data_IF_542815529442
#
_entry.id   IF_542815529442
#
_cell.length_a   1.000
_cell.length_b   1.000
_cell.length_c   1.000
_cell.angle_alpha   90.00
_cell.angle_beta   90.00
_cell.angle_gamma   90.00
#
_symmetry.space_group_name_H-M   'P 1'
#
loop_
_entity.id
_entity.type
_entity.pdbx_description
1 polymer ?
#
# COMPACT_ATOMS: atom_id res chain seq x y z
N UNK A 1 10.81 25.14 24.83
CA UNK A 1 9.97 23.85 23.68
C UNK A 1 9.69 22.38 24.96
N UNK A 2 8.17 22.13 24.61
CA UNK A 2 8.12 20.79 24.83
C UNK A 2 9.10 20.07 24.22
N UNK A 3 9.79 18.60 24.55
CA UNK A 3 10.21 17.95 24.59
C UNK A 3 9.14 16.59 23.66
N UNK A 4 9.17 16.60 22.28
CA UNK A 4 8.19 15.48 21.76
C UNK A 4 8.41 14.15 21.83
N UNK A 5 7.56 13.64 22.59
CA UNK A 5 6.93 12.58 23.62
C UNK A 5 6.47 12.18 22.72
N UNK A 6 6.84 10.86 21.68
CA UNK A 6 6.41 9.85 21.05
C UNK A 6 5.32 8.95 22.32
N UNK A 7 3.88 8.41 21.64
CA UNK A 7 3.55 7.42 22.85
C UNK A 7 2.98 6.51 21.62
N UNK A 8 3.47 5.32 21.39
CA UNK A 8 2.86 4.41 20.39
C UNK A 8 1.21 3.96 20.59
N UNK A 9 1.07 3.78 22.08
CA UNK A 9 -0.35 3.17 22.12
C UNK A 9 -1.67 4.42 21.94
N UNK A 10 -1.23 5.57 22.36
CA UNK A 10 -2.31 6.56 22.19
C UNK A 10 -2.08 7.01 20.61
N UNK A 11 -1.13 6.36 20.15
CA UNK A 11 -1.13 6.99 18.64
C UNK A 11 -1.57 5.78 17.74
N UNK A 12 -1.56 4.62 18.28
CA UNK A 12 -2.14 3.29 17.46
C UNK A 12 -4.47 4.27 17.91
N UNK A 13 -4.00 4.17 19.08
CA UNK A 13 -5.97 4.22 19.25
C UNK A 13 -6.15 5.53 18.60
N UNK A 14 -5.65 6.31 18.36
CA UNK A 14 -6.03 7.79 17.65
C UNK A 14 -5.75 7.34 16.12
N UNK A 15 -5.16 6.62 15.30
CA UNK A 15 -5.28 6.30 14.34
C UNK A 15 -6.70 5.52 13.64
N UNK A 16 -6.65 4.22 14.75
CA UNK A 16 -7.55 3.67 14.46
C UNK A 16 -8.80 4.28 14.39
N UNK A 17 -9.00 5.81 15.06
CA UNK A 17 -10.41 6.34 15.21
C UNK A 17 -11.07 7.03 14.40
N UNK A 18 -9.81 7.88 13.70
CA UNK A 18 -9.32 8.44 12.89
C UNK A 18 -9.63 7.30 11.29
N UNK A 19 -9.29 6.84 11.06
CA UNK A 19 -9.41 5.34 10.21
C UNK A 19 -11.07 5.43 10.20
N UNK A 20 -11.59 5.18 11.44
CA UNK A 20 -12.95 4.81 11.65
C UNK A 20 -13.89 5.97 10.75
N UNK A 21 -13.79 7.44 11.58
CA UNK A 21 -14.30 8.78 10.92
C UNK A 21 -14.31 8.95 9.83
N UNK A 22 -13.46 8.55 9.42
CA UNK A 22 -13.14 9.08 7.36
C UNK A 22 -13.31 8.38 6.66
N UNK A 23 -13.49 6.81 7.00
CA UNK A 23 -14.34 5.71 6.14
C UNK A 23 -15.62 6.18 6.37
N UNK A 24 -16.12 5.79 7.37
CA UNK A 24 -17.93 5.79 7.89
C UNK A 24 -17.90 7.40 7.65
N UNK A 25 -17.10 8.40 7.58
CA UNK A 25 -17.83 9.97 7.26
C UNK A 25 -18.53 10.49 6.18
N UNK A 26 -17.24 9.24 5.10
CA UNK A 26 -17.96 9.39 3.52
C UNK A 26 -18.73 8.32 3.31
N UNK A 27 -19.73 7.61 3.92
CA UNK A 27 -20.32 6.36 3.87
C UNK A 27 -20.13 5.39 3.53
N UNK A 28 -18.62 5.07 3.63
CA UNK A 28 -17.88 3.99 3.38
C UNK A 28 -17.68 2.86 4.01
N UNK A 29 -17.57 1.88 4.14
CA UNK A 29 -17.27 0.52 5.08
C UNK A 29 -15.77 -0.43 4.58
N UNK A 30 -15.37 -0.02 4.01
CA UNK A 30 -14.68 -1.14 3.54
C UNK A 30 -13.03 -0.66 2.95
N UNK A 31 -11.96 -1.02 2.82
CA UNK A 31 -10.64 -0.92 2.43
C UNK A 31 -10.09 -1.52 1.99
N UNK A 32 -9.55 -1.80 0.48
CA UNK A 32 -8.64 -2.39 0.05
C UNK A 32 -6.81 -1.55 0.18
N UNK A 33 -5.90 -2.31 0.58
CA UNK A 33 -4.54 -2.21 0.43
C UNK A 33 -3.45 -3.20 -0.11
N UNK A 34 -2.09 -2.98 -0.39
CA UNK A 34 -1.08 -3.49 -1.17
C UNK A 34 -0.68 -4.23 0.15
N UNK A 35 -0.24 -5.44 -0.01
CA UNK A 35 0.15 -6.54 1.07
C UNK A 35 1.42 -6.61 0.34
N UNK A 36 2.50 -5.81 0.93
CA UNK A 36 4.28 -6.47 0.64
C UNK A 36 4.87 -7.47 0.98
N UNK A 37 4.13 -7.77 2.41
CA UNK A 37 4.76 -8.70 3.63
C UNK A 37 5.88 -7.37 4.31
N UNK A 38 5.95 -6.71 3.86
CA UNK A 38 6.78 -5.93 5.14
C UNK A 38 5.68 -4.78 6.30
N UNK A 39 7.12 -4.33 6.99
CA UNK A 39 6.24 -3.59 8.31
C UNK A 39 5.18 -2.48 8.09
N UNK A 40 5.12 -1.66 7.04
CA UNK A 40 4.41 -0.73 7.13
C UNK A 40 2.77 -1.37 6.51
N UNK A 41 2.64 -1.99 5.59
CA UNK A 41 1.66 -2.47 5.37
C UNK A 41 1.26 -3.26 6.15
N UNK A 42 1.87 -4.18 6.95
CA UNK A 42 1.40 -4.97 7.92
C UNK A 42 0.52 -4.11 9.18
N UNK A 43 0.94 -3.18 9.48
CA UNK A 43 0.86 -1.89 10.35
C UNK A 43 -0.21 -1.16 9.69
N UNK A 44 -0.81 -0.92 8.71
CA UNK A 44 -1.50 -0.43 8.06
C UNK A 44 -2.73 -1.44 8.36
N UNK A 45 -2.66 -2.64 8.32
CA UNK A 45 -3.45 -3.57 7.70
C UNK A 45 -4.59 -3.98 8.67
N UNK A 46 -3.64 -3.66 9.64
CA UNK A 46 -3.55 -4.26 11.10
C UNK A 46 -4.80 -2.72 11.88
N UNK A 47 -4.59 -1.45 11.80
CA UNK A 47 -4.67 -0.61 11.88
C UNK A 47 -6.47 -0.31 11.24
N UNK A 48 -6.39 -0.97 10.09
CA UNK A 48 -7.76 -0.87 9.08
C UNK A 48 -8.72 -2.05 9.95
N UNK A 49 -8.14 -3.18 10.28
CA UNK A 49 -8.95 -3.95 11.03
C UNK A 49 -9.55 -3.82 12.27
N UNK A 50 -8.72 -2.94 13.00
CA UNK A 50 -8.78 -2.45 13.99
C UNK A 50 -10.34 -1.66 13.99
N UNK A 51 -10.08 -0.95 12.87
CA UNK A 51 -10.97 0.26 12.55
C UNK A 51 -12.80 -0.12 12.58
N UNK A 52 -12.31 -0.87 11.08
CA UNK A 52 -13.64 -1.19 10.32
C UNK A 52 -13.79 -3.09 10.48
N UNK A 53 -13.39 -3.63 11.41
CA UNK A 53 -13.49 -4.94 11.23
C UNK A 53 -12.90 -5.78 10.37
N UNK A 54 -12.31 -6.78 10.68
CA UNK A 54 -11.13 -7.77 9.50
C UNK A 54 -12.27 -7.74 8.28
N UNK A 55 -13.08 -8.46 8.03
CA UNK A 55 -14.18 -8.88 6.96
C UNK A 55 -14.35 -7.44 6.02
N UNK A 56 -14.15 -6.29 6.52
CA UNK A 56 -14.08 -4.83 5.64
C UNK A 56 -13.16 -4.62 5.02
N UNK A 57 -11.75 -5.40 5.47
CA UNK A 57 -10.37 -4.91 4.80
C UNK A 57 -10.09 -6.11 3.74
N UNK A 58 -9.50 -5.73 2.42
CA UNK A 58 -9.19 -6.59 1.49
C UNK A 58 -7.62 -6.48 1.05
N UNK A 59 -7.08 -7.17 1.41
CA UNK A 59 -5.10 -7.20 0.99
C UNK A 59 -4.89 -7.76 -0.19
N UNK A 60 -4.35 -7.06 -0.77
CA UNK A 60 -4.16 -7.36 -2.18
C UNK A 60 -2.63 -7.51 -2.45
N UNK A 61 -1.82 -8.76 -2.88
CA UNK A 61 -0.66 -9.12 -3.15
C UNK A 61 -0.12 -9.10 -4.31
N UNK A 62 0.71 -8.15 -4.94
CA UNK A 62 1.15 -7.95 -6.48
C UNK A 62 2.16 -8.55 -6.41
N UNK A 63 3.02 -9.15 -6.88
CA UNK A 63 3.85 -9.78 -7.20
C UNK A 63 4.51 -9.40 -8.71
N UNK A 64 5.06 -9.17 -9.18
CA UNK A 64 5.87 -8.86 -10.27
C UNK A 64 6.78 -10.09 -10.90
N UNK A 65 6.13 -11.13 -11.13
CA UNK A 65 6.74 -12.18 -11.53
C UNK A 65 6.75 -13.32 -10.17
N UNK A 66 8.06 -14.40 -9.97
CA UNK A 66 8.12 -14.83 -8.51
C UNK A 66 8.43 -13.70 -7.67
N UNK A 67 7.62 -13.92 -6.71
CA UNK A 67 8.42 -13.35 -4.98
C UNK A 67 8.84 -14.01 -4.20
N UNK A 68 10.21 -14.03 -4.18
CA UNK A 68 10.79 -14.94 -3.08
C UNK A 68 9.86 -15.09 -1.19
N UNK A 69 9.31 -13.87 -1.03
CA UNK A 69 9.01 -13.30 0.22
C UNK A 69 7.27 -13.30 -0.07
N UNK A 70 6.36 -13.92 -0.96
CA UNK A 70 4.77 -14.16 -1.12
C UNK A 70 4.74 -14.57 0.09
N UNK A 71 5.00 -16.01 0.94
CA UNK A 71 4.82 -16.00 1.80
C UNK A 71 4.54 -15.01 3.09
N UNK A 72 5.41 -14.13 3.63
CA UNK A 72 5.04 -13.54 4.40
C UNK A 72 4.37 -12.36 4.40
N UNK A 73 3.86 -11.78 3.04
CA UNK A 73 2.29 -11.30 2.99
C UNK A 73 1.58 -12.09 3.23
N UNK A 74 1.46 -13.31 3.01
CA UNK A 74 0.28 -13.97 3.63
C UNK A 74 0.50 -14.24 4.98
N UNK A 75 1.33 -14.63 5.94
CA UNK A 75 1.47 -14.93 7.11
C UNK A 75 0.57 -13.61 7.20
N UNK A 76 1.16 -12.14 7.04
CA UNK A 76 0.19 -11.06 7.14
C UNK A 76 -1.39 -11.06 7.36
N UNK A 77 -1.49 -11.21 6.15
CA UNK A 77 -3.18 -11.56 5.93
C UNK A 77 -3.68 -12.78 6.81
N UNK A 78 -3.09 -13.65 6.91
CA UNK A 78 -3.70 -14.84 8.08
C UNK A 78 -3.73 -14.62 9.36
N UNK A 79 -2.46 -13.72 10.14
CA UNK A 79 -2.70 -12.88 11.23
C UNK A 79 -3.70 -11.79 11.42
N UNK A 80 -3.26 -10.71 10.49
CA UNK A 80 -4.47 -9.80 10.86
C UNK A 80 -6.11 -10.62 10.69
N UNK A 81 -6.14 -11.39 10.16
CA UNK A 81 -7.55 -12.18 9.49
C UNK A 81 -8.14 -11.51 8.75
N UNK A 82 -7.53 -11.12 7.62
CA UNK A 82 -7.99 -10.27 6.40
C UNK A 82 -8.36 -10.95 5.09
N UNK A 83 -9.44 -10.55 4.15
CA UNK A 83 -9.94 -11.22 3.12
C UNK A 83 -8.33 -10.61 2.16
N UNK A 84 -7.88 -11.66 1.53
CA UNK A 84 -7.24 -11.41 0.13
C UNK A 84 -7.00 -12.11 -0.75
N UNK A 85 -6.33 -11.75 -1.82
CA UNK A 85 -6.19 -12.21 -3.49
C UNK A 85 -4.45 -11.71 -3.95
N UNK A 86 -4.04 -12.90 -3.94
CA UNK A 86 -2.70 -12.47 -5.28
C UNK A 86 -3.42 -12.04 -6.70
N UNK A 87 -2.39 -11.05 -7.23
CA UNK A 87 -2.99 -10.17 -8.52
C UNK A 87 -1.36 -10.31 -9.22
N UNK A 88 -0.83 -11.14 -9.72
CA UNK A 88 0.87 -10.73 -10.40
C UNK A 88 0.51 -10.07 -11.60
N UNK A 89 1.42 -8.98 -11.21
CA UNK A 89 1.37 -7.83 -12.36
C UNK A 89 2.50 -7.92 -13.20
N UNK A 90 2.96 -9.36 -13.56
CA UNK A 90 4.23 -9.16 -14.56
C UNK A 90 3.96 -9.02 -16.02
N UNK A 91 2.83 -9.86 -16.31
CA UNK A 91 2.57 -10.03 -17.52
C UNK A 91 1.85 -8.14 -18.36
N UNK A 92 1.37 -7.50 -17.09
CA UNK A 92 1.03 -6.32 -17.57
C UNK A 92 2.02 -5.18 -17.54
N UNK A 93 2.79 -5.40 -16.45
CA UNK A 93 4.01 -4.71 -16.96
C UNK A 93 5.01 -5.06 -17.86
N UNK A 94 5.00 -5.98 -18.84
CA UNK A 94 6.27 -6.19 -19.36
C UNK A 94 5.32 -5.83 -20.96
N UNK A 95 3.86 -6.04 -20.64
CA UNK A 95 3.09 -5.75 -21.93
C UNK A 95 2.65 -3.63 -22.12
N UNK A 96 3.07 -2.80 -20.60
CA UNK A 96 2.87 -1.78 -20.67
C UNK A 96 4.56 -1.27 -21.08
N UNK A 97 5.55 -1.95 -21.06
CA UNK A 97 6.65 -1.31 -21.70
C UNK A 97 7.07 -1.42 -23.13
N UNK A 98 6.24 -2.80 -23.31
CA UNK A 98 6.41 -3.17 -24.58
C UNK A 98 5.43 -2.17 -25.50
N UNK A 99 4.92 -2.27 -25.36
CA UNK A 99 3.31 -1.20 -25.86
C UNK A 99 4.13 0.26 -25.99
N UNK A 100 4.61 0.75 -25.02
CA UNK A 100 5.13 2.08 -24.96
C UNK A 100 6.72 1.95 -26.38
N UNK A 101 7.57 1.01 -26.50
CA UNK A 101 8.48 0.62 -27.04
C UNK A 101 8.25 0.62 -28.69
N UNK A 102 7.14 -0.50 -28.47
CA UNK A 102 6.80 -0.52 -30.11
C UNK A 102 5.41 0.48 -30.87
N UNK A 103 5.28 1.64 -29.96
CA UNK A 103 4.44 2.35 -30.20
C UNK A 103 4.71 3.13 -31.56
N UNK A 104 3.83 3.69 -32.17
CA UNK A 104 3.80 4.04 -33.38
C UNK A 104 2.88 4.65 -34.28
N UNK A 105 2.71 5.80 -34.84
CA UNK A 105 1.56 6.39 -35.54
C UNK A 105 1.68 6.19 -36.92
N UNK A 106 2.72 5.90 -37.10
CA UNK A 106 3.14 5.34 -38.84
C UNK A 106 2.90 6.62 -39.94
N UNK A 107 2.44 7.90 -39.29
CA UNK A 107 1.81 8.88 -40.32
C UNK A 107 2.54 10.31 -39.68
N UNK A 108 2.69 10.61 -38.74
CA UNK A 108 3.62 11.93 -38.11
C UNK A 108 4.96 11.72 -37.39
N UNK A 109 5.27 12.71 -37.97
CA UNK A 109 6.99 12.69 -37.31
C UNK A 109 7.42 12.08 -35.84
N UNK A 110 7.96 10.64 -35.59
CA UNK A 110 7.86 9.98 -34.14
C UNK A 110 8.83 10.52 -33.57
N UNK A 111 8.64 10.54 -31.98
CA UNK A 111 9.98 10.90 -31.04
C UNK A 111 10.34 9.90 -30.75
N UNK A 112 11.85 9.55 -30.41
CA UNK A 112 12.33 8.39 -29.62
C UNK A 112 12.25 8.68 -27.90
N UNK A 113 11.47 7.41 -27.69
CA UNK A 113 11.37 7.18 -25.52
C UNK A 113 12.67 6.96 -25.36
N UNK A 114 13.55 7.96 -24.39
CA UNK A 114 14.79 7.20 -24.03
C UNK A 114 13.97 6.69 -22.61
N UNK A 115 14.16 5.17 -22.94
CA UNK A 115 13.94 4.23 -21.61
C UNK A 115 14.96 4.60 -20.54
N UNK A 116 14.89 4.35 -19.37
CA UNK A 116 15.27 5.07 -18.29
C UNK A 116 15.30 3.41 -17.19
N UNK A 117 16.32 2.89 -16.49
CA UNK A 117 16.03 1.84 -15.52
C UNK A 117 14.86 2.81 -14.14
N UNK A 118 14.53 4.28 -14.07
CA UNK A 118 13.70 4.55 -13.16
C UNK A 118 12.26 4.86 -14.16
N UNK A 119 12.58 4.71 -14.96
CA UNK A 119 10.88 5.24 -16.40
C UNK A 119 10.52 3.53 -15.71
N UNK A 120 11.43 2.48 -16.26
CA UNK A 120 10.49 1.36 -15.85
C UNK A 120 10.46 0.70 -14.50
N UNK A 121 11.04 0.86 -13.54
CA UNK A 121 10.79 0.59 -12.03
C UNK A 121 9.90 1.65 -11.53
N UNK A 122 9.45 2.59 -11.89
CA UNK A 122 7.84 3.34 -11.12
C UNK A 122 6.85 2.75 -12.63
N UNK A 123 6.47 1.93 -13.27
CA UNK A 123 5.57 0.90 -13.47
C UNK A 123 4.82 0.55 -13.23
N UNK A 124 5.87 -0.13 -12.52
CA UNK A 124 5.62 -1.03 -11.18
C UNK A 124 4.48 -0.71 -9.80
N UNK A 125 4.84 -0.28 -9.58
CA UNK A 125 3.95 1.33 -8.46
C UNK A 125 2.97 1.58 -9.46
N UNK A 126 2.48 2.11 -10.27
CA UNK A 126 1.67 2.72 -10.99
C UNK A 126 0.24 1.58 -11.73
N UNK A 127 1.24 0.36 -11.46
CA UNK A 127 0.25 -0.70 -12.49
C UNK A 127 -0.25 -1.41 -10.93
N UNK A 128 0.39 -1.43 -9.70
CA UNK A 128 -0.29 -1.81 -8.39
C UNK A 128 -1.13 -1.11 -8.05
N UNK A 129 -1.03 0.35 -8.02
CA UNK A 129 -2.21 1.47 -7.52
C UNK A 129 -3.51 1.32 -8.82
N UNK A 130 -3.09 0.75 -9.66
CA UNK A 130 -4.03 0.88 -10.83
C UNK A 130 -4.98 -0.40 -10.65
N UNK A 131 -4.59 -1.31 -9.99
CA UNK A 131 -4.86 -2.75 -9.53
C UNK A 131 -5.98 -2.32 -8.42
N UNK A 132 -5.30 -1.67 -7.35
CA UNK A 132 -6.09 -1.11 -6.28
C UNK A 132 -7.08 -0.69 -6.62
N UNK A 133 -7.18 0.54 -7.52
CA UNK A 133 -8.51 1.39 -7.69
C UNK A 133 -9.39 0.81 -8.69
N UNK A 134 -9.00 -0.55 -9.25
CA UNK A 134 -9.80 -1.25 -9.78
C UNK A 134 -10.81 -2.30 -8.82
N UNK A 135 -10.18 -3.11 -7.97
CA UNK A 135 -10.54 -3.73 -7.22
C UNK A 135 -11.14 -2.96 -5.87
N UNK A 136 -11.41 -1.66 -5.38
CA UNK A 136 -11.43 -0.71 -4.64
C UNK A 136 -13.30 -0.03 -5.29
N UNK A 137 -13.31 0.37 -6.66
CA UNK A 137 -14.44 0.60 -7.24
C UNK A 137 -15.27 -0.84 -7.20
N UNK A 138 -14.78 -1.50 -7.46
CA UNK A 138 -15.23 -3.23 -7.58
C UNK A 138 -16.17 -3.78 -6.26
N UNK A 139 -15.26 -2.92 -4.95
CA UNK A 139 -16.56 -3.36 -3.78
C UNK A 139 -17.13 -2.57 -2.95
N UNK A 140 -16.97 -1.33 -3.52
CA UNK A 140 -17.39 0.12 -2.96
C UNK A 140 -16.18 0.30 -2.00
N UNK A 141 -14.88 0.09 -2.10
CA UNK A 141 -14.11 0.40 -0.94
C UNK A 141 -13.30 1.62 -1.40
N UNK A 142 -12.41 2.27 -0.38
CA UNK A 142 -11.21 3.37 -0.35
C UNK A 142 -9.79 2.55 -0.30
N UNK A 143 -8.60 3.07 -1.20
CA UNK A 143 -7.84 2.43 -1.52
C UNK A 143 -6.82 3.22 0.05
N UNK A 144 -6.69 2.05 1.08
CA UNK A 144 -5.90 2.94 2.01
C UNK A 144 -3.94 2.43 1.40
N UNK A 145 -3.18 3.70 1.84
CA UNK A 145 -2.13 3.92 1.46
C UNK A 145 -0.96 3.11 2.60
N UNK A 146 0.04 2.91 1.99
CA UNK A 146 1.33 2.27 3.17
C UNK A 146 2.52 3.31 3.50
N UNK A 147 2.58 3.83 2.95
CA UNK A 147 3.72 4.61 2.74
C UNK A 147 4.05 5.39 4.30
N UNK A 148 5.11 5.60 4.57
CA UNK A 148 5.31 6.34 5.96
C UNK A 148 5.95 7.62 5.82
N UNK A 149 6.27 8.46 7.16
CA UNK A 149 6.59 9.75 6.65
C UNK A 149 8.77 10.05 6.31
N UNK A 150 9.29 8.75 7.01
CA UNK A 150 10.70 8.55 6.42
C UNK A 150 11.06 8.49 4.72
N UNK A 151 10.10 7.74 4.06
CA UNK A 151 9.78 7.34 2.56
C UNK A 151 9.92 8.66 2.35
N UNK A 152 8.83 9.48 2.62
CA UNK A 152 8.43 10.82 2.01
C UNK A 152 9.02 11.80 2.28
N UNK A 153 9.87 11.98 3.05
CA UNK A 153 11.12 12.66 3.30
C UNK A 153 11.97 12.52 2.40
N UNK A 154 12.65 11.45 1.87
CA UNK A 154 13.85 11.16 1.42
C UNK A 154 13.25 11.23 -0.34
N UNK A 155 11.70 11.45 -0.50
CA UNK A 155 11.48 11.12 -2.15
C UNK A 155 10.41 9.47 -2.87
N UNK A 156 11.54 8.83 -1.53
CA UNK A 156 11.00 7.15 -1.66
C UNK A 156 9.86 6.78 -2.33
N UNK A 157 9.24 7.26 -3.46
CA UNK A 157 7.38 7.24 -3.22
C UNK A 157 7.37 7.28 -4.81
N UNK A 158 6.47 6.51 -5.41
CA UNK A 158 6.15 7.02 -6.96
C UNK A 158 5.09 7.70 -7.29
N UNK A 159 4.57 8.84 -8.04
CA UNK A 159 3.89 9.85 -8.36
C UNK A 159 3.50 8.79 -8.93
N UNK A 160 2.05 9.32 -8.56
CA UNK A 160 0.46 8.22 -9.35
C UNK A 160 0.65 6.75 -9.27
N UNK A 161 1.39 6.41 -8.24
CA UNK A 161 1.64 4.86 -7.93
C UNK A 161 1.17 4.81 -5.86
N UNK A 162 2.15 4.92 -5.42
CA UNK A 162 1.77 3.95 -4.01
C UNK A 162 1.69 6.11 -3.10
N UNK A 163 1.51 7.47 -3.91
CA UNK A 163 1.28 8.38 -3.53
C UNK A 163 -0.25 8.70 -3.60
N UNK A 164 -1.49 7.90 -4.82
CA UNK A 164 -2.24 7.68 -5.19
C UNK A 164 -3.45 7.27 -3.96
N UNK A 165 -3.21 6.81 -3.32
CA UNK A 165 -4.06 6.35 -2.31
C UNK A 165 -5.21 7.47 -1.54
N UNK A 166 -6.61 6.91 -1.14
CA UNK A 166 -7.56 7.62 -0.94
C UNK A 166 -7.35 8.20 0.52
N UNK A 167 -6.52 7.77 1.44
CA UNK A 167 -5.80 7.66 2.94
C UNK A 167 -4.74 7.26 3.08
N UNK A 168 -3.66 7.82 4.39
CA UNK A 168 -2.18 7.29 4.06
C UNK A 168 -2.40 7.15 6.38
N UNK A 169 -2.97 5.93 6.74
CA UNK A 169 -2.52 6.11 8.00
C UNK A 169 -1.23 6.65 8.69
N UNK A 170 -0.45 6.01 8.24
CA UNK A 170 1.08 5.71 8.28
C UNK A 170 2.09 7.30 7.50
N UNK A 171 1.43 8.02 7.08
CA UNK A 171 2.06 8.94 6.61
C UNK A 171 2.63 10.14 7.44
N UNK A 172 2.56 10.17 9.02
CA UNK A 172 3.10 11.03 9.44
C UNK A 172 3.75 10.73 10.28
N UNK A 173 4.18 9.42 10.37
CA UNK A 173 4.65 8.26 11.33
C UNK A 173 6.22 8.15 10.47
N UNK A 174 7.71 8.20 11.33
CA UNK A 174 8.77 8.06 10.83
C UNK A 174 8.71 6.22 11.05
N UNK A 175 9.60 6.15 10.10
CA UNK A 175 9.27 4.29 10.00
C UNK A 175 9.82 3.40 11.14
N UNK A 176 10.41 4.15 12.17
CA UNK A 176 10.78 3.52 13.44
C UNK A 176 9.64 3.49 14.53
N UNK A 177 8.54 5.11 14.43
CA UNK A 177 7.29 5.04 15.22
C UNK A 177 6.34 3.93 14.38
N UNK A 178 6.76 3.58 13.18
CA UNK A 178 4.88 2.57 13.03
C UNK A 178 5.99 1.20 13.06
N UNK A 179 6.93 0.89 13.70
CA UNK A 179 7.55 -0.48 14.25
C UNK A 179 7.18 -0.12 15.77
N UNK A 180 7.20 0.99 15.95
CA UNK A 180 6.56 1.41 17.77
C UNK A 180 5.07 0.61 17.95
N UNK A 181 4.30 1.45 17.04
CA UNK A 181 3.22 1.34 17.05
C UNK A 181 2.66 0.33 16.45
N UNK A 182 3.33 -0.91 15.99
CA UNK A 182 3.20 -2.07 15.46
C UNK A 182 3.57 -3.32 16.73
N UNK A 183 4.20 -2.93 17.01
CA UNK A 183 4.38 -3.52 18.19
C UNK A 183 3.40 -3.51 19.71
N UNK A 184 2.83 -2.83 19.32
CA UNK A 184 1.62 -2.45 20.50
C UNK A 184 0.15 -3.71 20.03
N UNK A 185 0.49 -4.11 19.28
CA UNK A 185 -0.47 -4.91 18.47
C UNK A 185 -0.54 -6.67 18.88
N UNK A 186 -0.91 -6.71 19.73
CA UNK A 186 -0.65 -8.13 20.29
C UNK A 186 -1.20 -9.36 18.99
N UNK A 187 -2.18 -9.38 18.52
CA UNK A 187 -2.43 -10.00 17.36
C UNK A 187 -1.22 -10.01 16.40
N UNK A 188 -0.26 -9.17 15.70
CA UNK A 188 0.68 -9.47 14.94
C UNK A 188 2.13 -10.07 15.68
N UNK A 189 2.86 -11.29 14.92
CA UNK A 189 4.13 -11.27 15.51
C UNK A 189 5.26 -10.35 15.19
N UNK A 190 6.11 -10.21 16.12
CA UNK A 190 7.02 -9.24 16.66
C UNK A 190 8.21 -9.59 15.18
N UNK A 191 8.04 -10.56 14.12
CA UNK A 191 8.54 -10.67 12.87
C UNK A 191 8.60 -10.24 11.64
N UNK A 192 6.72 -9.71 12.02
CA UNK A 192 6.47 -8.77 10.84
C UNK A 192 6.43 -7.61 10.94
N UNK A 193 6.99 -6.69 11.93
CA UNK A 193 6.75 -5.98 12.21
C UNK A 193 8.30 -5.09 12.58
N UNK A 194 9.47 -5.99 12.81
CA UNK A 194 10.39 -5.53 13.32
C UNK A 194 11.29 -5.76 11.45
#
# INVERSE_FOLDING_TARGET
MAEYQFNPVETRDRLVERIREFVHGAGMSRVVLGISGGKDSTVASALCARALGRENVYGIMMPDGVQKDISDSMKVCRFVGIRHRIVNIHELHHSQLKAVESGSNGEIEDFPVPFSEESNVNVGPRLRMTTLRYVAQALGAFVCGTGNLSEANVGYCTQDGDTSCDFNPLGALTSVEVVQVGLTMEELPKELVQ
#
